data_IF_867830745132
#
_entry.id   IF_867830745132
#
_cell.length_a   1.000
_cell.length_b   1.000
_cell.length_c   1.000
_cell.angle_alpha   90.00
_cell.angle_beta   90.00
_cell.angle_gamma   90.00
#
_symmetry.space_group_name_H-M   'P 1'
#
loop_
_entity.id
_entity.type
_entity.pdbx_description
1 polymer ?
#
# COMPACT_ATOMS: atom_id res chain seq x y z
N UNK A 1 35.56 -13.08 -5.70
CA UNK A 1 34.30 -13.02 -5.18
C UNK A 1 33.55 -11.66 -5.11
N UNK A 2 32.98 -11.27 -5.85
CA UNK A 2 32.08 -10.06 -5.57
C UNK A 2 30.99 -10.84 -4.81
N UNK A 3 30.83 -9.89 -3.75
CA UNK A 3 29.77 -9.93 -2.46
C UNK A 3 28.51 -10.27 -3.52
N UNK A 4 27.14 -10.78 -3.09
CA UNK A 4 26.05 -11.26 -3.61
C UNK A 4 25.42 -9.94 -3.70
N UNK A 5 25.61 -8.90 -4.62
CA UNK A 5 24.58 -7.77 -4.58
C UNK A 5 23.12 -8.48 -4.60
N UNK A 6 22.74 -7.06 -4.58
CA UNK A 6 21.07 -6.80 -4.85
C UNK A 6 20.95 -6.77 -6.30
N UNK A 7 19.64 -7.61 -6.31
CA UNK A 7 19.53 -8.76 -8.00
C UNK A 7 19.47 -7.41 -9.21
N UNK A 8 20.27 -8.16 -10.01
CA UNK A 8 20.55 -6.87 -11.61
C UNK A 8 19.26 -7.90 -12.49
N UNK A 9 19.41 -7.35 -13.58
CA UNK A 9 18.33 -7.59 -14.33
C UNK A 9 18.71 -9.32 -15.00
N UNK A 10 20.01 -9.20 -15.29
CA UNK A 10 20.38 -10.66 -15.65
C UNK A 10 20.84 -11.52 -14.53
N UNK A 11 20.59 -11.02 -13.32
CA UNK A 11 20.32 -12.66 -12.11
C UNK A 11 19.01 -12.87 -11.96
N UNK A 12 17.88 -11.91 -12.28
CA UNK A 12 16.22 -12.43 -11.92
C UNK A 12 16.28 -13.22 -13.46
N UNK A 13 16.62 -12.70 -14.71
CA UNK A 13 16.99 -13.69 -15.79
C UNK A 13 17.28 -14.96 -15.24
N UNK A 14 18.23 -15.28 -14.63
CA UNK A 14 18.69 -16.24 -14.65
C UNK A 14 18.47 -17.03 -14.09
N UNK A 15 17.79 -16.66 -12.49
CA UNK A 15 16.91 -17.22 -11.51
C UNK A 15 15.63 -17.79 -12.57
N UNK A 16 14.73 -16.68 -12.84
CA UNK A 16 13.74 -17.27 -13.57
C UNK A 16 13.80 -18.58 -14.48
N UNK A 17 15.13 -18.47 -15.71
CA UNK A 17 15.43 -19.46 -15.81
C UNK A 17 15.70 -21.33 -15.54
N UNK A 18 16.55 -20.79 -14.28
CA UNK A 18 16.71 -21.60 -13.40
C UNK A 18 15.74 -22.66 -13.03
N UNK A 19 14.62 -21.63 -12.58
CA UNK A 19 13.46 -22.06 -12.01
C UNK A 19 12.36 -22.61 -12.94
N UNK A 20 12.95 -22.49 -14.22
CA UNK A 20 11.71 -22.71 -15.30
C UNK A 20 10.63 -21.88 -15.21
N UNK A 21 10.61 -21.14 -14.66
CA UNK A 21 9.42 -19.53 -14.35
C UNK A 21 9.37 -18.42 -15.47
N UNK A 22 7.87 -17.91 -15.58
CA UNK A 22 7.62 -16.60 -16.34
C UNK A 22 7.04 -15.89 -15.90
N UNK A 23 7.76 -15.03 -15.62
CA UNK A 23 6.88 -13.56 -14.86
C UNK A 23 4.82 -13.50 -15.35
N UNK A 24 4.29 -13.66 -14.22
CA UNK A 24 2.62 -13.55 -14.06
C UNK A 24 2.00 -12.64 -14.47
N UNK A 25 1.80 -12.11 -15.82
CA UNK A 25 0.59 -10.93 -15.70
C UNK A 25 -0.30 -11.05 -14.75
N UNK A 26 -1.15 -11.89 -14.84
CA UNK A 26 -2.27 -11.98 -13.73
C UNK A 26 -2.01 -11.64 -12.29
N UNK A 27 -0.32 -11.87 -11.71
CA UNK A 27 -0.27 -11.62 -10.75
C UNK A 27 0.18 -10.36 -10.74
N UNK A 28 0.44 -9.75 -11.83
CA UNK A 28 0.96 -8.16 -11.74
C UNK A 28 2.47 -8.29 -11.41
N UNK A 29 3.31 -9.39 -11.57
CA UNK A 29 4.70 -9.84 -11.32
C UNK A 29 5.88 -8.75 -12.08
N UNK A 30 6.56 -7.57 -11.57
CA UNK A 30 7.25 -6.71 -11.94
C UNK A 30 8.20 -6.83 -11.12
N UNK A 31 9.67 -7.27 -11.17
CA UNK A 31 10.59 -7.56 -10.49
C UNK A 31 11.21 -6.43 -10.56
N UNK A 32 11.81 -5.76 -9.19
CA UNK A 32 12.59 -4.75 -8.94
C UNK A 32 14.08 -5.25 -9.19
N UNK A 33 14.93 -4.78 -10.69
CA UNK A 33 16.31 -5.09 -10.75
C UNK A 33 16.97 -4.26 -10.73
N UNK A 34 17.06 -3.25 -10.05
CA UNK A 34 17.82 -2.05 -10.01
C UNK A 34 18.45 -1.71 -8.05
N UNK A 35 19.51 -1.78 -7.68
CA UNK A 35 20.10 -1.54 -6.40
C UNK A 35 19.88 -0.03 -5.87
N UNK A 36 20.03 0.43 -6.53
CA UNK A 36 20.32 2.19 -6.36
C UNK A 36 18.72 2.34 -5.85
N UNK A 37 17.53 1.92 -6.90
CA UNK A 37 16.10 2.03 -6.22
C UNK A 37 15.94 1.38 -5.01
N UNK A 38 15.68 0.22 -4.64
CA UNK A 38 16.12 -0.55 -3.38
C UNK A 38 16.94 0.01 -2.25
N UNK A 39 17.62 0.49 -2.33
CA UNK A 39 18.79 1.81 -1.62
C UNK A 39 17.77 2.79 -1.13
N UNK A 40 17.15 3.72 -2.26
CA UNK A 40 16.04 4.79 -2.36
C UNK A 40 15.16 3.96 -1.39
N UNK A 41 14.24 3.10 -1.71
CA UNK A 41 13.51 2.88 -1.02
C UNK A 41 13.48 1.93 0.86
N UNK A 42 14.50 1.70 1.12
CA UNK A 42 15.31 1.56 2.24
C UNK A 42 14.94 2.47 3.03
N UNK A 43 16.22 3.87 2.81
CA UNK A 43 16.60 4.99 3.11
C UNK A 43 14.96 5.57 3.34
N UNK A 44 13.86 5.67 2.36
CA UNK A 44 13.11 6.58 2.58
C UNK A 44 12.35 5.97 3.58
N UNK A 45 11.91 4.46 4.00
CA UNK A 45 11.20 4.06 4.90
C UNK A 45 12.09 4.31 6.39
N UNK A 46 13.26 4.55 6.60
CA UNK A 46 13.75 5.10 7.46
C UNK A 46 13.88 3.61 8.29
N UNK A 47 14.17 2.35 7.02
CA UNK A 47 14.40 1.14 8.06
C UNK A 47 15.83 1.25 8.31
N UNK A 48 16.31 0.61 9.52
CA UNK A 48 17.76 -0.01 10.23
C UNK A 48 17.60 -0.80 11.37
N UNK A 49 18.64 -1.26 12.21
CA UNK A 49 18.73 -2.33 12.65
C UNK A 49 17.22 -2.14 13.97
N UNK A 50 16.70 -3.33 14.46
CA UNK A 50 15.45 -3.49 15.39
C UNK A 50 14.48 -3.05 14.63
N UNK A 51 14.53 -3.11 13.47
CA UNK A 51 12.83 -2.41 12.64
C UNK A 51 12.53 -3.54 12.47
N UNK A 52 11.33 -3.76 12.32
CA UNK A 52 10.32 -4.95 12.04
C UNK A 52 9.44 -4.21 10.59
N UNK A 53 9.44 -5.38 9.56
CA UNK A 53 9.38 -4.85 8.45
C UNK A 53 8.16 -5.87 7.92
N UNK A 54 7.31 -5.88 7.26
CA UNK A 54 6.47 -6.82 6.36
C UNK A 54 6.54 -6.24 4.96
N UNK A 55 6.90 -7.32 4.01
CA UNK A 55 6.85 -7.06 3.05
C UNK A 55 6.01 -8.12 2.27
N UNK A 56 4.90 -7.19 1.48
CA UNK A 56 3.97 -8.11 0.79
C UNK A 56 4.68 -8.27 -0.61
N UNK A 57 4.46 -9.55 -1.59
CA UNK A 57 4.64 -9.85 -2.85
C UNK A 57 6.46 -9.40 -2.76
N UNK A 58 7.33 -10.49 -2.27
CA UNK A 58 8.41 -10.20 -2.08
C UNK A 58 8.88 -10.88 -3.38
N UNK A 59 7.97 -11.47 -4.12
CA UNK A 59 8.69 -11.83 -5.51
C UNK A 59 10.25 -12.86 -5.84
N UNK A 60 11.00 -12.21 -5.76
CA UNK A 60 12.54 -12.90 -6.19
C UNK A 60 13.42 -12.37 -4.86
N UNK A 61 12.66 -11.95 -4.15
CA UNK A 61 13.87 -11.31 -2.84
C UNK A 61 14.26 -9.81 -2.95
N UNK A 62 14.02 -8.99 -4.42
CA UNK A 62 14.90 -7.87 -4.05
C UNK A 62 14.79 -6.34 -3.10
N UNK A 63 13.97 -6.55 -3.10
CA UNK A 63 13.43 -5.21 -1.67
C UNK A 63 13.79 -5.80 -0.47
N UNK A 64 12.88 -7.53 -0.12
CA UNK A 64 13.69 -8.26 0.78
C UNK A 64 15.58 -7.94 1.27
N UNK A 65 16.04 -8.47 0.24
CA UNK A 65 17.70 -8.01 0.51
C UNK A 65 18.10 -6.76 1.16
N UNK A 66 17.42 -5.83 0.12
CA UNK A 66 17.46 -4.33 0.93
C UNK A 66 17.05 -4.36 2.35
N UNK A 67 16.08 -4.82 2.52
CA UNK A 67 15.60 -5.09 4.11
C UNK A 67 16.56 -5.53 5.15
N UNK A 68 16.67 -6.73 4.45
CA UNK A 68 17.62 -7.53 5.67
C UNK A 68 19.15 -6.74 5.58
N UNK A 69 19.72 -6.12 4.67
CA UNK A 69 20.98 -5.72 4.27
C UNK A 69 21.07 -4.55 5.38
N UNK A 70 19.74 -3.55 5.85
CA UNK A 70 19.24 -2.68 6.93
C UNK A 70 19.21 -2.57 8.07
N UNK A 71 19.26 -4.45 8.54
CA UNK A 71 19.14 -4.78 9.63
C UNK A 71 17.89 -5.16 10.32
N UNK A 72 16.84 -5.06 9.48
CA UNK A 72 15.53 -5.35 9.51
C UNK A 72 15.38 -6.91 10.16
N UNK A 73 14.07 -6.92 10.60
CA UNK A 73 13.33 -8.34 11.01
C UNK A 73 12.11 -8.43 10.20
N UNK A 74 12.26 -9.02 9.27
CA UNK A 74 11.46 -9.13 7.80
C UNK A 74 10.26 -10.08 7.86
N UNK A 75 9.29 -10.13 7.34
CA UNK A 75 7.72 -11.18 7.46
C UNK A 75 7.66 -11.11 5.88
N UNK A 76 8.39 -11.30 4.92
CA UNK A 76 7.90 -11.95 3.75
C UNK A 76 6.55 -12.78 2.96
N UNK A 77 5.66 -12.14 2.84
CA UNK A 77 4.74 -12.54 1.79
C UNK A 77 4.25 -12.68 0.87
N UNK A 78 4.88 -14.05 0.11
CA UNK A 78 4.29 -14.07 -1.41
C UNK A 78 3.15 -15.14 -1.68
N UNK A 79 2.60 -14.56 -2.71
CA UNK A 79 1.08 -15.40 -2.87
C UNK A 79 1.65 -16.84 -3.91
N UNK A 80 2.71 -16.37 -4.63
CA UNK A 80 3.10 -17.35 -5.82
C UNK A 80 4.30 -18.05 -5.31
N UNK A 81 3.49 -19.79 -5.26
CA UNK A 81 4.02 -21.16 -4.34
C UNK A 81 5.29 -21.08 -5.38
N UNK A 82 5.53 -20.85 -6.99
CA UNK A 82 6.68 -21.06 -7.24
C UNK A 82 7.72 -20.13 -7.15
N UNK A 83 7.42 -19.21 -6.44
CA UNK A 83 8.81 -17.81 -6.27
C UNK A 83 9.14 -17.95 -4.99
N UNK A 84 8.64 -19.19 -3.93
CA UNK A 84 8.94 -19.38 -3.09
C UNK A 84 11.02 -20.20 -3.27
N UNK A 85 10.96 -21.00 -3.97
CA UNK A 85 12.11 -21.33 -4.02
C UNK A 85 13.16 -20.55 -4.51
N UNK A 86 12.87 -19.50 -5.48
CA UNK A 86 14.07 -18.58 -5.93
C UNK A 86 14.17 -17.36 -4.66
N UNK A 87 13.15 -16.90 -4.48
CA UNK A 87 13.56 -16.18 -3.42
C UNK A 87 13.68 -16.55 -2.29
N UNK A 88 13.62 -17.89 -1.38
CA UNK A 88 15.17 -18.48 -0.27
C UNK A 88 16.41 -18.93 -0.92
N UNK A 89 16.12 -19.01 -2.57
CA UNK A 89 17.80 -19.33 -2.88
C UNK A 89 18.47 -17.75 -3.05
N UNK A 90 18.00 -16.97 -3.20
CA UNK A 90 18.25 -15.57 -3.01
C UNK A 90 18.57 -14.74 -1.45
N UNK A 91 17.67 -15.20 -0.89
CA UNK A 91 18.08 -14.69 0.62
C UNK A 91 19.26 -15.65 0.66
N UNK A 92 19.38 -16.88 0.95
CA UNK A 92 20.50 -17.70 1.59
C UNK A 92 21.34 -16.84 0.73
N UNK A 93 21.48 -16.75 -0.28
CA UNK A 93 23.06 -16.33 -0.80
C UNK A 93 23.15 -15.25 -0.68
N UNK A 94 22.38 -14.02 -0.41
CA UNK A 94 22.79 -12.59 -0.45
C UNK A 94 22.83 -12.07 1.27
N UNK A 95 21.98 -12.26 1.70
CA UNK A 95 21.78 -11.87 2.95
C UNK A 95 21.50 -13.31 4.07
N UNK A 96 22.74 -13.57 4.42
CA UNK A 96 23.14 -14.78 5.46
C UNK A 96 22.75 -14.42 6.65
N UNK A 97 22.30 -15.23 7.80
CA UNK A 97 21.82 -14.55 8.83
C UNK A 97 20.85 -13.37 8.94
N UNK A 98 19.93 -13.00 8.37
CA UNK A 98 19.08 -12.29 8.06
C UNK A 98 17.82 -12.71 8.69
N UNK A 99 17.48 -11.95 9.69
CA UNK A 99 15.84 -12.60 10.29
C UNK A 99 14.71 -12.52 9.47
N UNK A 100 14.69 -13.45 8.62
CA UNK A 100 13.66 -13.13 7.81
C UNK A 100 12.85 -14.89 7.88
N UNK A 101 11.08 -14.28 8.20
CA UNK A 101 10.32 -15.31 7.66
C UNK A 101 9.56 -14.88 6.27
N UNK A 102 9.61 -16.43 5.29
CA UNK A 102 8.90 -16.55 4.38
C UNK A 102 7.60 -16.91 4.34
N UNK A 103 6.91 -16.39 4.36
CA UNK A 103 5.37 -16.99 4.33
C UNK A 103 5.04 -16.95 2.61
N UNK A 104 4.11 -18.42 2.09
CA UNK A 104 3.41 -18.71 1.11
C UNK A 104 1.92 -18.31 1.15
N UNK A 105 1.61 -16.94 1.45
CA UNK A 105 0.44 -16.47 1.66
C UNK A 105 -0.34 -15.52 1.00
N UNK A 106 -1.88 -15.42 0.90
CA UNK A 106 -2.26 -13.84 0.14
C UNK A 106 -2.40 -13.16 1.68
N UNK A 107 -2.05 -11.92 1.49
CA UNK A 107 -1.98 -10.95 2.44
C UNK A 107 -3.26 -10.21 2.84
N UNK A 108 -4.46 -10.75 2.01
CA UNK A 108 -5.72 -10.52 2.55
C UNK A 108 -6.32 -11.85 3.51
N UNK A 109 -5.66 -12.73 3.10
CA UNK A 109 -6.31 -13.51 4.22
C UNK A 109 -5.50 -14.16 5.22
N UNK A 110 -4.01 -13.93 5.62
CA UNK A 110 -3.18 -14.33 6.12
C UNK A 110 -3.74 -14.06 7.54
N UNK A 111 -3.16 -14.65 8.60
CA UNK A 111 -3.39 -14.77 10.21
C UNK A 111 -2.56 -13.52 10.71
N UNK A 112 -2.63 -12.58 10.69
CA UNK A 112 -2.04 -11.65 10.81
C UNK A 112 -1.55 -11.34 12.62
N UNK A 113 -2.23 -12.10 13.31
CA UNK A 113 -2.50 -11.83 14.77
C UNK A 113 -1.37 -12.93 15.54
N UNK A 114 -1.27 -13.95 14.14
CA UNK A 114 -0.41 -15.09 15.05
C UNK A 114 1.63 -14.46 14.44
N UNK A 115 1.31 -13.80 13.70
CA UNK A 115 2.85 -13.02 13.16
C UNK A 115 3.09 -11.64 13.96
N UNK A 116 1.96 -10.85 13.79
CA UNK A 116 2.79 -9.69 14.10
C UNK A 116 3.08 -9.26 15.71
N UNK A 117 2.85 -9.53 16.87
CA UNK A 117 3.14 -9.35 18.20
C UNK A 117 2.20 -8.10 18.39
N UNK A 118 2.67 -8.00 20.00
CA UNK A 118 2.51 -6.30 20.13
C UNK A 118 3.06 -4.91 19.77
N UNK A 119 3.92 -5.41 18.71
CA UNK A 119 4.98 -4.10 18.21
C UNK A 119 4.39 -3.44 17.06
N UNK A 120 5.38 -2.39 16.98
CA UNK A 120 4.77 -1.57 15.43
C UNK A 120 5.88 -2.29 14.39
N UNK A 121 5.18 -2.66 13.56
CA UNK A 121 5.48 -2.80 12.46
C UNK A 121 5.76 -1.58 11.04
N UNK A 122 6.41 -1.84 10.16
CA UNK A 122 6.54 -0.99 8.92
C UNK A 122 6.11 -2.02 7.86
N UNK A 123 5.20 -1.05 7.17
CA UNK A 123 5.02 -2.19 5.87
C UNK A 123 5.95 -1.56 4.38
N UNK A 124 6.68 -2.38 3.81
CA UNK A 124 7.49 -1.90 2.71
C UNK A 124 7.25 -2.84 1.42
N UNK A 125 6.58 -2.46 0.43
CA UNK A 125 6.74 -3.53 -0.15
C UNK A 125 6.64 -2.93 -1.79
N UNK A 126 6.48 -3.64 -2.49
CA UNK A 126 6.27 -3.28 -4.29
C UNK A 126 5.00 -4.19 -4.52
N UNK A 127 3.67 -3.68 -4.17
CA UNK A 127 2.54 -4.16 -4.13
C UNK A 127 2.22 -4.19 -5.86
N UNK A 128 1.80 -5.56 -5.92
CA UNK A 128 0.86 -5.76 -7.35
C UNK A 128 0.02 -4.95 -7.82
N UNK A 129 -0.30 -4.15 -9.04
CA UNK A 129 -0.98 -3.12 -8.99
C UNK A 129 -2.47 -2.93 -8.91
N UNK A 130 -3.04 -4.74 -9.15
CA UNK A 130 -4.58 -5.09 -9.21
C UNK A 130 -5.18 -5.28 -8.06
N UNK A 131 -4.22 -5.17 -7.30
CA UNK A 131 -4.70 -4.95 -5.32
C UNK A 131 -4.54 -3.97 -4.32
N UNK A 132 -3.52 -2.98 -4.71
CA UNK A 132 -2.75 -2.11 -4.35
C UNK A 132 -3.56 -1.29 -3.24
N UNK A 133 -4.69 -0.85 -3.89
CA UNK A 133 -5.57 -0.29 -3.47
C UNK A 133 -6.72 -0.50 -2.13
N UNK A 134 -7.43 -1.62 -2.66
CA UNK A 134 -8.35 -2.32 -1.30
C UNK A 134 -7.48 -2.79 -0.62
N UNK A 135 -5.94 -3.50 -0.74
CA UNK A 135 -5.28 -3.97 0.04
C UNK A 135 -4.80 -3.14 1.03
N UNK A 136 -4.43 -2.14 1.26
CA UNK A 136 -3.93 -0.97 1.80
C UNK A 136 -4.78 -0.25 2.79
N UNK A 137 -6.19 -0.36 1.99
CA UNK A 137 -7.37 0.41 2.80
C UNK A 137 -7.99 -0.88 3.49
N UNK A 138 -7.53 -2.31 3.53
CA UNK A 138 -8.05 -3.03 4.55
C UNK A 138 -7.70 -3.53 5.47
N UNK A 139 -5.84 -3.13 5.24
CA UNK A 139 -4.43 -3.18 6.48
C UNK A 139 -4.65 -2.13 7.23
N UNK A 140 -4.80 -1.11 7.11
CA UNK A 140 -5.20 0.67 7.57
C UNK A 140 -6.08 -0.08 8.28
N UNK A 141 -7.13 -0.24 8.04
CA UNK A 141 -8.94 -0.85 9.04
C UNK A 141 -8.38 -1.40 10.02
N UNK A 142 -7.77 -2.52 9.37
CA UNK A 142 -7.83 -3.98 10.59
C UNK A 142 -6.61 -4.45 11.04
N UNK A 143 -5.41 -3.64 11.08
CA UNK A 143 -4.37 -3.68 11.28
C UNK A 143 -3.30 -2.71 12.09
N UNK A 144 -3.56 -2.54 13.41
CA UNK A 144 -3.34 -1.25 14.01
C UNK A 144 -1.68 -1.29 14.17
N UNK A 145 -1.37 -2.62 14.68
CA UNK A 145 -0.24 -2.93 14.44
C UNK A 145 0.88 -2.27 13.37
N UNK A 146 0.51 -1.90 12.00
CA UNK A 146 0.78 -1.56 10.68
C UNK A 146 0.98 -0.11 10.79
N UNK A 147 1.98 0.74 11.30
CA UNK A 147 1.90 1.49 11.97
C UNK A 147 2.23 2.79 11.07
N UNK A 148 3.30 2.35 9.74
CA UNK A 148 4.07 3.40 9.02
C UNK A 148 3.76 2.10 7.28
N UNK A 149 3.53 3.07 6.18
CA UNK A 149 3.29 1.95 5.27
C UNK A 149 4.66 3.13 4.14
N UNK A 150 5.81 2.37 3.45
CA UNK A 150 5.98 3.16 2.56
C UNK A 150 5.75 1.73 0.88
N UNK A 151 4.77 2.15 0.24
CA UNK A 151 4.18 1.52 -0.62
C UNK A 151 4.93 1.68 -2.14
N UNK A 152 5.25 1.03 -2.90
CA UNK A 152 5.40 1.40 -4.43
C UNK A 152 3.85 1.01 -5.09
N UNK A 153 3.72 1.77 -6.15
CA UNK A 153 2.26 1.72 -6.81
C UNK A 153 2.58 2.48 -8.19
N UNK A 154 1.32 2.08 -8.77
CA UNK A 154 0.93 2.63 -10.26
C UNK A 154 1.35 4.19 -9.87
N UNK A 155 1.27 5.40 -10.16
CA UNK A 155 1.84 6.54 -10.81
C UNK A 155 0.06 7.25 -9.88
N UNK A 156 -0.80 6.62 -10.62
CA UNK A 156 -2.29 7.12 -10.54
C UNK A 156 -3.01 6.45 -9.44
N UNK A 157 -2.41 5.50 -8.74
CA UNK A 157 -3.16 5.02 -7.77
C UNK A 157 -2.25 5.67 -6.08
N UNK A 158 -1.00 6.08 -6.58
CA UNK A 158 -0.46 6.64 -5.37
C UNK A 158 -0.66 8.16 -5.28
N UNK A 159 -1.40 8.62 -6.65
CA UNK A 159 -1.92 10.33 -6.61
C UNK A 159 -2.87 10.35 -6.08
N UNK A 160 -3.82 9.47 -6.22
CA UNK A 160 -5.23 9.28 -5.95
C UNK A 160 -4.94 8.72 -4.09
N UNK A 161 -4.08 8.10 -3.49
CA UNK A 161 -3.87 7.30 -2.02
C UNK A 161 -3.87 8.99 -1.26
N UNK A 162 -2.82 9.91 -2.04
CA UNK A 162 -2.69 10.87 -1.40
C UNK A 162 -2.99 12.16 -1.72
N UNK A 163 -4.04 12.28 -2.52
CA UNK A 163 -4.79 12.97 -2.93
C UNK A 163 -5.74 14.04 -1.39
N UNK A 164 -5.41 15.59 -1.48
CA UNK A 164 -6.33 16.26 -1.05
C UNK A 164 -7.31 16.73 -1.79
N UNK A 165 -8.89 17.63 -0.70
CA UNK A 165 -9.89 18.01 -1.31
C UNK A 165 -9.39 19.04 -2.71
N UNK A 166 -11.05 18.71 -3.44
CA UNK A 166 -10.57 19.90 -4.73
C UNK A 166 -9.77 19.47 -5.54
N UNK A 167 -8.83 18.41 -5.55
CA UNK A 167 -8.26 17.79 -6.57
C UNK A 167 -8.82 17.17 -7.87
N UNK A 168 -8.33 16.98 -8.59
CA UNK A 168 -8.73 15.59 -9.69
C UNK A 168 -8.42 14.08 -9.89
N UNK A 169 -7.51 13.79 -8.49
CA UNK A 169 -7.21 12.09 -7.97
C UNK A 169 -7.95 12.12 -6.75
N UNK A 170 -8.51 12.97 -5.96
CA UNK A 170 -9.16 13.16 -5.37
C UNK A 170 -10.68 12.22 -4.86
N UNK A 171 -10.54 10.85 -4.10
CA UNK A 171 -11.64 10.20 -4.20
C UNK A 171 -11.43 9.39 -2.92
N UNK A 172 -12.38 8.14 -3.14
CA UNK A 172 -12.57 6.96 -2.03
C UNK A 172 -11.43 7.39 -1.54
N UNK A 173 -10.36 6.36 -2.05
CA UNK A 173 -9.17 5.92 -1.47
C UNK A 173 -8.72 7.39 -0.53
N UNK A 174 -8.48 8.76 -1.27
CA UNK A 174 -7.95 9.31 -0.34
C UNK A 174 -8.97 9.63 0.81
N UNK A 175 -9.94 9.72 0.88
CA UNK A 175 -11.17 10.06 2.35
C UNK A 175 -10.49 8.88 2.91
N UNK A 176 -10.86 7.66 2.66
CA UNK A 176 -10.30 6.73 3.76
C UNK A 176 -9.05 6.47 4.13
N UNK A 177 -8.31 6.68 3.41
CA UNK A 177 -6.84 6.90 3.89
C UNK A 177 -6.45 7.89 5.21
N UNK A 178 -7.25 9.47 4.65
CA UNK A 178 -6.92 10.16 5.48
C UNK A 178 -8.17 10.06 7.08
N UNK A 179 -8.86 9.33 7.08
CA UNK A 179 -9.21 8.86 8.26
C UNK A 179 -8.34 8.01 9.24
N UNK A 180 -7.29 7.30 8.95
CA UNK A 180 -6.40 6.53 9.51
C UNK A 180 -5.00 7.49 9.82
N UNK A 181 -4.89 8.77 8.76
CA UNK A 181 -3.73 9.06 8.54
C UNK A 181 -2.99 10.29 7.58
N UNK A 182 -2.23 10.20 7.15
CA UNK A 182 -1.63 11.00 6.28
C UNK A 182 -1.10 10.33 5.45
N UNK A 183 -0.95 10.69 4.07
CA UNK A 183 -0.55 9.97 2.60
C UNK A 183 0.50 11.19 2.35
N UNK A 184 1.05 10.75 1.78
CA UNK A 184 1.93 11.48 0.88
C UNK A 184 2.76 10.38 -0.32
N UNK A 185 2.92 11.45 -1.75
CA UNK A 185 4.02 10.53 -2.60
C UNK A 185 5.19 11.11 -2.18
N UNK A 186 6.05 10.59 -1.92
CA UNK A 186 8.04 10.67 -1.58
C UNK A 186 8.96 10.23 -2.63
N UNK A 187 8.43 9.94 -4.08
CA UNK A 187 9.68 9.40 -5.32
C UNK A 187 8.37 8.66 -6.21
N UNK A 188 9.14 9.14 -7.54
CA UNK A 188 9.29 8.28 -8.08
C UNK A 188 10.23 7.19 -8.37
N UNK A 189 9.64 5.91 -9.23
CA UNK A 189 10.05 5.02 -10.01
C UNK A 189 10.05 4.53 -11.46
N UNK A 190 11.48 4.30 -12.45
CA UNK A 190 10.72 4.64 -13.63
C UNK A 190 10.30 3.37 -13.81
N UNK A 191 9.83 2.68 -15.46
CA UNK A 191 9.32 1.23 -15.64
C UNK A 191 10.46 0.64 -15.98
N UNK A 192 12.09 1.39 -16.53
CA UNK A 192 13.08 0.71 -16.85
C UNK A 192 13.67 -0.22 -15.64
N UNK A 193 13.24 0.45 -14.65
CA UNK A 193 14.24 -0.53 -13.61
C UNK A 193 13.48 -1.94 -12.83
N UNK A 194 12.29 -2.12 -13.63
CA UNK A 194 11.39 -3.28 -13.38
C UNK A 194 11.86 -4.48 -14.57
N UNK A 195 11.60 -5.59 -14.53
CA UNK A 195 12.03 -6.84 -15.22
C UNK A 195 10.18 -7.65 -14.90
N UNK A 196 9.63 -8.31 -15.86
CA UNK A 196 9.39 -7.18 -16.79
C UNK A 196 9.41 -5.73 -16.62
N UNK A 197 9.19 -5.06 -17.58
CA UNK A 197 8.95 -3.50 -17.84
C UNK A 197 7.28 -3.36 -17.71
N UNK A 198 7.32 -2.20 -16.85
CA UNK A 198 5.53 -2.11 -16.96
C UNK A 198 5.54 -1.41 -17.42
N UNK A 199 4.11 -0.56 -17.84
CA UNK A 199 3.44 0.46 -18.86
C UNK A 199 3.58 1.60 -18.22
N UNK A 200 3.71 1.61 -16.80
CA UNK A 200 3.70 2.78 -16.37
C UNK A 200 4.28 2.90 -15.43
N UNK A 201 4.86 4.26 -15.20
CA UNK A 201 5.46 4.66 -14.10
C UNK A 201 4.92 4.03 -12.27
N UNK A 202 5.79 4.02 -11.77
CA UNK A 202 5.54 4.15 -10.34
C UNK A 202 5.70 5.07 -9.64
N UNK A 203 5.21 5.31 -8.19
CA UNK A 203 5.44 6.19 -7.39
C UNK A 203 5.17 5.84 -6.01
N UNK A 204 6.74 6.24 -4.88
CA UNK A 204 6.66 5.44 -3.43
C UNK A 204 5.41 6.63 -2.86
N UNK A 205 4.36 5.92 -2.00
CA UNK A 205 3.62 6.47 -1.32
C UNK A 205 3.80 5.99 0.43
N UNK A 206 4.27 7.16 0.91
CA UNK A 206 4.40 7.04 2.55
C UNK A 206 3.18 6.95 3.07
N UNK A 207 2.93 6.59 3.62
CA UNK A 207 1.75 6.60 4.47
C UNK A 207 1.77 6.47 6.11
N UNK A 208 1.66 7.80 6.86
CA UNK A 208 1.79 7.33 8.94
C UNK A 208 0.48 7.38 9.40
N UNK A 209 0.07 6.45 9.82
CA UNK A 209 -1.19 6.03 10.67
C UNK A 209 -1.43 6.23 11.60
N UNK A 210 -1.96 7.12 12.57
CA UNK A 210 -2.17 7.62 13.68
C UNK A 210 -2.47 6.25 14.67
N UNK A 211 -2.33 6.42 15.64
CA UNK A 211 -3.02 5.43 16.60
C UNK A 211 -4.05 5.43 17.32
N UNK A 212 -4.65 6.11 16.92
CA UNK A 212 -6.48 6.20 16.78
C UNK A 212 -6.79 7.18 15.61
N UNK A 213 -8.42 6.16 15.10
CA UNK A 213 -8.43 7.87 13.71
C UNK A 213 -8.38 9.05 13.50
N UNK A 214 -8.53 9.65 12.85
CA UNK A 214 -8.35 11.58 12.59
C UNK A 214 -9.52 12.01 12.73
N UNK A 215 -10.68 11.45 13.33
CA UNK A 215 -12.03 11.85 13.33
C UNK A 215 -13.08 10.61 14.43
N UNK A 216 -13.67 11.44 15.05
CA UNK A 216 -14.27 10.43 15.97
C UNK A 216 -15.76 10.32 15.55
N UNK A 217 -15.64 9.30 14.53
CA UNK A 217 -16.96 8.40 13.57
C UNK A 217 -16.93 7.25 13.50
N UNK A 218 -18.03 6.29 13.46
CA UNK A 218 -17.63 4.75 12.94
C UNK A 218 -16.83 5.06 11.84
N UNK A 219 -16.01 4.35 11.45
CA UNK A 219 -15.00 3.82 10.13
C UNK A 219 -16.47 3.36 8.83
N UNK A 220 -17.25 2.77 9.55
CA UNK A 220 -18.03 1.99 8.52
C UNK A 220 -19.10 2.94 7.83
N UNK A 221 -19.42 3.50 8.52
CA UNK A 221 -20.23 4.59 8.47
C UNK A 221 -19.75 6.00 7.52
N UNK A 222 -18.82 6.04 7.69
CA UNK A 222 -18.23 7.22 7.05
C UNK A 222 -17.55 6.78 5.49
N UNK A 223 -17.46 5.43 5.59
CA UNK A 223 -16.83 4.68 4.47
C UNK A 223 -18.55 4.22 3.36
N UNK A 224 -19.26 4.26 3.58
CA UNK A 224 -20.55 3.79 3.46
C UNK A 224 -20.78 5.53 2.93
N UNK A 225 -21.05 6.67 3.33
CA UNK A 225 -21.34 8.09 2.71
C UNK A 225 -20.11 7.82 1.54
N UNK A 226 -18.77 7.92 1.86
CA UNK A 226 -17.96 8.50 0.89
C UNK A 226 -18.38 7.71 -0.45
N UNK A 227 -18.40 5.94 -0.32
CA UNK A 227 -19.03 5.58 -0.91
C UNK A 227 -20.26 5.82 -2.31
N UNK A 228 -21.06 6.19 -1.47
CA UNK A 228 -22.23 6.91 -2.36
C UNK A 228 -22.16 8.56 -2.89
N UNK A 229 -21.61 8.79 -2.37
CA UNK A 229 -20.91 10.12 -2.64
C UNK A 229 -20.19 10.17 -4.23
N UNK A 230 -18.75 9.38 -3.73
CA UNK A 230 -18.21 9.26 -4.77
C UNK A 230 -19.04 8.33 -5.97
N UNK A 231 -19.25 7.60 -5.57
CA UNK A 231 -21.03 6.22 -7.02
C UNK A 231 -21.47 7.73 -8.16
N UNK A 232 -21.40 8.91 -7.17
CA UNK A 232 -22.37 9.34 -8.28
C UNK A 232 -21.30 10.49 -8.64
N UNK A 233 -20.12 10.73 -8.92
CA UNK A 233 -18.88 12.20 -8.47
C UNK A 233 -19.55 13.31 -9.47
N UNK A 234 -20.37 13.24 -10.28
CA UNK A 234 -20.76 14.34 -11.18
C UNK A 234 -21.96 14.65 -10.80
N UNK A 235 -22.40 14.51 -9.99
CA UNK A 235 -24.14 14.78 -9.25
C UNK A 235 -23.59 15.74 -7.80
N UNK A 236 -24.42 16.56 -7.86
CA UNK A 236 -24.52 17.18 -6.26
C UNK A 236 -24.83 16.45 -4.97
N UNK A 237 -24.33 16.47 -4.03
CA UNK A 237 -24.77 15.35 -3.31
C UNK A 237 -26.24 15.52 -2.58
N UNK A 238 -26.80 16.68 -2.58
CA UNK A 238 -28.04 16.12 -2.50
C UNK A 238 -28.42 14.78 -3.30
N UNK A 239 -28.30 14.75 -4.62
CA UNK A 239 -28.84 13.69 -5.53
C UNK A 239 -27.83 12.36 -5.41
N UNK A 240 -26.39 12.34 -5.20
CA UNK A 240 -25.34 11.41 -4.55
C UNK A 240 -25.81 10.45 -3.70
N UNK A 241 -26.21 11.54 -2.37
CA UNK A 241 -26.35 10.89 -1.12
C UNK A 241 -28.12 10.47 -0.96
N UNK A 242 -28.74 10.56 -2.15
CA UNK A 242 -30.31 10.69 -2.53
C UNK A 242 -30.32 9.17 -1.45
N UNK A 243 -31.64 8.96 -0.26
CA UNK A 243 -31.93 7.91 0.11
C UNK A 243 -30.87 6.91 0.82
N UNK A 244 -29.96 7.88 1.15
CA UNK A 244 -28.61 7.62 2.43
C UNK A 244 -29.07 8.67 3.25
N UNK A 245 -29.10 9.49 2.79
CA UNK A 245 -29.15 10.78 4.07
C UNK A 245 -29.90 12.02 3.20
N UNK A 246 -30.90 12.68 4.58
CA UNK A 246 -31.70 14.04 3.93
C UNK A 246 -31.14 14.93 3.44
N UNK A 247 -31.98 15.82 2.59
CA UNK A 247 -31.50 16.97 2.60
C UNK A 247 -31.14 18.35 4.22
N UNK A 248 -31.77 17.97 5.08
CA UNK A 248 -31.93 18.20 6.13
C UNK A 248 -30.80 18.25 6.78
N UNK A 249 -30.25 16.60 7.15
CA UNK A 249 -28.87 15.95 7.63
C UNK A 249 -27.78 17.17 6.65
N UNK A 250 -27.67 16.95 5.44
CA UNK A 250 -26.38 17.95 5.58
C UNK A 250 -26.53 19.60 5.55
N UNK A 251 -27.75 20.12 5.79
CA UNK A 251 -27.77 20.82 6.26
C UNK A 251 -27.50 21.42 7.95
N UNK A 252 -27.77 20.44 8.85
CA UNK A 252 -27.75 20.14 9.95
C UNK A 252 -26.04 20.14 10.00
N UNK A 253 -25.57 18.90 8.80
CA UNK A 253 -23.69 19.09 9.06
C UNK A 253 -22.83 20.37 8.63
N UNK A 254 -23.61 21.39 8.22
CA UNK A 254 -23.08 22.50 7.63
C UNK A 254 -22.57 22.16 6.66
N UNK A 255 -22.96 21.72 5.09
CA UNK A 255 -22.50 20.86 4.22
C UNK A 255 -24.00 21.64 3.54
N UNK A 256 -23.33 22.25 2.46
CA UNK A 256 -24.36 22.58 0.48
C UNK A 256 -24.45 21.76 0.22
N UNK A 257 -25.89 21.53 0.03
CA UNK A 257 -26.64 19.87 -0.77
C UNK A 257 -26.30 20.33 -2.34
N UNK A 258 -25.82 21.19 -2.57
CA UNK A 258 -25.39 21.95 -4.08
C UNK A 258 -23.41 22.06 -4.61
N UNK A 259 -22.83 20.94 -3.32
CA UNK A 259 -21.54 20.97 -3.95
C UNK A 259 -21.54 19.63 -3.80
N UNK A 260 -20.51 18.82 -4.51
CA UNK A 260 -20.10 17.70 -5.01
C UNK A 260 -19.19 16.96 -3.81
N UNK A 261 -19.13 15.87 -4.16
CA UNK A 261 -18.40 14.91 -2.82
C UNK A 261 -16.95 15.07 -2.97
N UNK A 262 -16.35 15.71 -3.92
CA UNK A 262 -14.68 15.96 -4.20
C UNK A 262 -14.46 17.32 -3.36
N UNK A 263 -15.60 18.05 -3.13
CA UNK A 263 -15.17 19.44 -2.40
C UNK A 263 -15.21 19.16 -0.59
N UNK A 264 -15.72 18.31 -0.32
CA UNK A 264 -15.71 17.83 1.35
C UNK A 264 -14.48 17.26 1.44
N UNK A 265 -13.90 17.89 2.45
CA UNK A 265 -12.63 17.23 3.24
C UNK A 265 -12.77 16.28 4.22
N UNK A 266 -11.99 15.26 5.12
CA UNK A 266 -12.45 14.51 6.10
C UNK A 266 -14.02 14.93 7.23
N UNK A 267 -12.93 16.17 7.55
CA UNK A 267 -14.30 16.90 8.79
C UNK A 267 -15.50 17.25 7.98
N UNK A 268 -15.60 17.51 6.89
CA UNK A 268 -17.43 17.72 6.46
C UNK A 268 -18.00 16.45 6.38
N UNK A 269 -17.30 15.47 6.33
CA UNK A 269 -17.53 13.78 5.96
C UNK A 269 -17.83 13.21 7.23
N UNK A 270 -17.25 13.29 8.09
CA UNK A 270 -17.46 13.20 9.45
C UNK A 270 -18.49 13.66 10.49
N UNK A 271 -18.61 15.32 10.08
CA UNK A 271 -19.97 15.68 10.57
C UNK A 271 -21.28 15.16 10.00
N UNK A 272 -21.32 15.08 8.80
CA UNK A 272 -22.28 14.46 7.90
C UNK A 272 -22.52 12.88 8.16
N UNK A 273 -21.16 12.15 8.97
CA UNK A 273 -21.80 10.62 9.75
C UNK A 273 -21.60 11.23 10.88
N UNK A 274 -21.79 11.84 12.18
CA UNK A 274 -22.42 11.77 13.04
C UNK A 274 -23.69 12.08 13.13
N UNK A 275 -24.74 13.15 12.06
CA UNK A 275 -26.40 13.56 12.37
C UNK A 275 -26.63 12.62 11.24
N UNK A 276 -25.77 11.77 10.67
CA UNK A 276 -27.40 10.72 9.91
C UNK A 276 -26.53 9.40 10.24
N UNK A 277 -25.99 9.24 11.48
CA UNK A 277 -26.45 7.62 11.95
C UNK A 277 -27.75 7.17 12.71
#
# INVERSE_FOLDING_TARGET
MTEPGLLTRSRIRELLERHELAPSRALGQNFLCDAGTVDKIVRLAGVGPGDRVVEIGAGLGSLTLGLCRAGAEVLALEIDRHLIAPLTETLAAGAPGCRVAVHQADARTFAWEAHLGPHRWKVVANLPYNIATPLVLDLLAARPELGYYLVMVQREVGERLAAGPGTKDYGIPSVLVAYWGRARVVGSVRPELFHPRPRVESVLVAIERDAQPVVDVPYQRLATLVRAGFGQRRKMLRRALAGVVTQAQLEEAGIDPQLRAEQLDLAAWASLARVSA
#
